data_IF_932004653103
#
_entry.id   IF_932004653103
#
_cell.length_a   1.000
_cell.length_b   1.000
_cell.length_c   1.000
_cell.angle_alpha   90.00
_cell.angle_beta   90.00
_cell.angle_gamma   90.00
#
_symmetry.space_group_name_H-M   'P 1'
#
loop_
_entity.id
_entity.type
_entity.pdbx_description
1 polymer ?
#
# COMPACT_ATOMS: atom_id res chain seq x y z
N UNK A 1 3.25 -33.25 -19.40
CA UNK A 1 3.00 -33.35 -17.75
C UNK A 1 3.24 -31.84 -17.76
N UNK A 2 2.20 -30.95 -18.21
CA UNK A 2 2.19 -29.54 -18.19
C UNK A 2 2.16 -28.96 -17.08
N UNK A 3 2.98 -28.28 -17.10
CA UNK A 3 3.56 -27.23 -16.03
C UNK A 3 2.03 -26.32 -15.57
N UNK A 4 1.16 -26.72 -14.69
CA UNK A 4 0.57 -25.47 -14.47
C UNK A 4 1.12 -24.55 -14.03
N UNK A 5 1.25 -23.59 -15.26
CA UNK A 5 1.38 -22.09 -14.75
C UNK A 5 0.20 -21.32 -14.04
N UNK A 6 0.76 -21.46 -12.91
CA UNK A 6 -0.38 -20.61 -12.00
C UNK A 6 -0.69 -19.00 -12.17
N UNK A 7 -1.82 -18.68 -13.35
CA UNK A 7 -2.01 -17.75 -13.43
C UNK A 7 -2.32 -16.89 -12.11
N UNK A 8 -1.16 -16.15 -11.83
CA UNK A 8 -1.53 -15.10 -10.91
C UNK A 8 -2.63 -13.99 -11.17
N UNK A 9 -3.56 -13.67 -10.18
CA UNK A 9 -4.68 -12.55 -10.90
C UNK A 9 -3.55 -11.30 -10.98
N UNK A 10 -3.54 -10.42 -11.67
CA UNK A 10 -3.27 -9.53 -11.86
C UNK A 10 -3.69 -8.09 -10.87
N UNK A 11 -3.03 -7.28 -10.57
CA UNK A 11 -3.10 -6.64 -9.52
C UNK A 11 -2.56 -4.38 -9.96
N UNK A 12 -3.59 -4.20 -9.96
CA UNK A 12 -3.22 -2.68 -10.80
C UNK A 12 -3.75 -1.85 -9.24
N UNK A 13 -2.65 -0.70 -9.10
CA UNK A 13 -2.61 0.07 -8.16
C UNK A 13 -2.66 1.58 -9.00
N UNK A 14 -3.61 2.07 -8.25
CA UNK A 14 -4.29 3.46 -9.08
C UNK A 14 -4.32 4.31 -8.52
N UNK A 15 -3.49 5.30 -8.48
CA UNK A 15 -3.72 6.64 -7.24
C UNK A 15 -4.20 7.85 -8.36
N UNK A 16 -5.63 8.13 -7.93
CA UNK A 16 -6.53 8.99 -8.32
C UNK A 16 -6.73 10.49 -7.64
N UNK A 17 -6.47 11.48 -8.25
CA UNK A 17 -7.08 12.72 -7.59
C UNK A 17 -7.50 13.61 -9.04
N UNK A 18 -8.84 14.60 -9.12
CA UNK A 18 -9.96 14.66 -7.94
C UNK A 18 -10.51 13.23 -7.36
N UNK A 19 -11.35 13.19 -6.49
CA UNK A 19 -12.13 12.36 -5.28
C UNK A 19 -13.51 11.95 -6.40
N UNK A 20 -13.44 13.08 -7.80
CA UNK A 20 -15.14 12.75 -7.97
C UNK A 20 -14.44 11.51 -9.11
N UNK A 21 -13.24 11.23 -10.10
CA UNK A 21 -13.10 10.78 -10.94
C UNK A 21 -12.67 9.00 -10.34
N UNK A 22 -12.19 9.10 -9.56
CA UNK A 22 -12.15 7.33 -8.63
C UNK A 22 -13.47 6.56 -8.67
N UNK A 23 -14.40 7.39 -8.47
CA UNK A 23 -16.07 7.00 -7.88
C UNK A 23 -16.50 6.53 -9.51
N UNK A 24 -16.39 7.68 -10.58
CA UNK A 24 -16.72 7.66 -11.98
C UNK A 24 -15.71 6.43 -12.23
N UNK A 25 -14.65 5.86 -12.08
CA UNK A 25 -13.80 5.09 -12.78
C UNK A 25 -14.08 3.55 -11.89
N UNK A 26 -14.57 4.00 -10.56
CA UNK A 26 -15.29 2.39 -9.92
C UNK A 26 -16.60 1.88 -10.30
N UNK A 27 -17.17 3.16 -11.10
CA UNK A 27 -18.53 2.73 -11.94
C UNK A 27 -18.04 1.73 -13.14
N UNK A 28 -17.24 2.30 -13.70
CA UNK A 28 -16.58 1.70 -14.82
C UNK A 28 -15.99 0.42 -14.82
N UNK A 29 -15.47 0.26 -13.49
CA UNK A 29 -14.96 -1.22 -13.30
C UNK A 29 -16.08 -1.65 -12.96
N UNK A 30 -17.29 -1.92 -12.46
CA UNK A 30 -18.48 -2.43 -11.75
C UNK A 30 -18.89 -3.21 -12.92
N UNK A 31 -18.62 -3.11 -14.15
CA UNK A 31 -18.89 -3.62 -15.44
C UNK A 31 -17.93 -4.63 -15.87
N UNK A 32 -16.98 -4.91 -15.42
CA UNK A 32 -15.52 -6.02 -16.06
C UNK A 32 -15.53 -6.83 -15.05
N UNK A 33 -16.27 -8.08 -15.82
CA UNK A 33 -16.38 -9.22 -14.85
C UNK A 33 -14.73 -9.90 -14.45
N UNK A 34 -15.38 -10.83 -13.13
CA UNK A 34 -13.93 -11.27 -12.07
C UNK A 34 -12.84 -9.68 -11.77
N UNK A 35 -13.60 -8.61 -12.08
CA UNK A 35 -12.53 -7.80 -11.16
C UNK A 35 -13.13 -7.16 -9.60
N UNK A 36 -12.03 -7.40 -8.55
CA UNK A 36 -12.30 -6.80 -7.39
C UNK A 36 -11.05 -5.27 -7.30
N UNK A 37 -12.15 -4.83 -6.81
CA UNK A 37 -11.47 -2.88 -6.71
C UNK A 37 -11.56 -2.58 -4.73
N UNK A 38 -10.48 -2.72 -4.26
CA UNK A 38 -10.05 -2.20 -3.00
C UNK A 38 -9.27 -1.08 -3.36
N UNK A 39 -10.45 -0.17 -2.32
CA UNK A 39 -10.38 1.03 -1.95
C UNK A 39 -9.65 1.15 -0.74
N UNK A 40 -8.09 1.37 -1.17
CA UNK A 40 -7.32 1.78 0.26
C UNK A 40 -7.97 2.79 0.92
N UNK A 41 -8.72 2.66 2.17
CA UNK A 41 -9.04 3.27 2.90
C UNK A 41 -8.21 4.90 2.69
N UNK A 42 -8.86 5.87 2.85
CA UNK A 42 -7.95 6.83 3.32
C UNK A 42 -7.24 7.09 4.31
N UNK A 43 -6.88 6.42 5.41
CA UNK A 43 -5.84 5.97 6.33
C UNK A 43 -4.66 6.10 5.36
N UNK A 44 -4.11 5.46 4.09
CA UNK A 44 -2.97 5.55 3.47
C UNK A 44 -2.66 6.98 3.11
N UNK A 45 -3.04 8.21 2.34
CA UNK A 45 -3.08 9.30 2.43
C UNK A 45 -2.86 10.06 3.66
N UNK A 46 -3.60 9.47 4.61
CA UNK A 46 -3.73 10.22 5.81
C UNK A 46 -2.65 10.16 6.88
N UNK A 47 -1.99 8.83 7.00
CA UNK A 47 -0.67 8.09 7.41
C UNK A 47 0.36 8.92 6.51
N UNK A 48 0.44 9.28 5.14
CA UNK A 48 1.31 9.77 4.77
C UNK A 48 1.35 11.48 5.18
N UNK A 49 0.07 11.95 5.39
CA UNK A 49 0.61 13.96 5.42
C UNK A 49 0.51 13.63 7.17
N UNK A 50 0.06 12.54 8.19
CA UNK A 50 0.28 12.61 9.43
C UNK A 50 1.60 12.00 9.70
N UNK A 51 1.92 10.75 9.63
CA UNK A 51 3.50 9.61 10.17
C UNK A 51 4.33 10.69 9.15
N UNK A 52 4.22 10.36 7.94
CA UNK A 52 5.36 10.66 7.30
C UNK A 52 6.08 12.27 7.29
N UNK A 53 4.85 12.94 7.25
CA UNK A 53 4.88 14.38 7.32
C UNK A 53 5.84 15.31 8.91
N UNK A 54 6.66 15.53 8.64
CA UNK A 54 7.86 16.06 9.77
C UNK A 54 6.90 17.73 10.65
N UNK A 55 6.12 18.35 9.54
CA UNK A 55 5.52 19.31 10.05
C UNK A 55 3.97 19.05 10.38
N UNK A 56 3.46 17.95 10.09
CA UNK A 56 2.11 17.82 10.43
C UNK A 56 2.22 17.45 12.41
N UNK A 57 1.17 17.99 13.53
CA UNK A 57 1.29 18.19 14.47
C UNK A 57 2.33 18.86 15.30
N UNK A 58 3.04 20.03 14.85
CA UNK A 58 4.38 20.44 15.17
C UNK A 58 3.78 21.54 16.21
N UNK A 59 4.17 20.94 17.82
CA UNK A 59 3.87 21.92 19.10
C UNK A 59 2.48 20.72 19.62
N UNK A 60 2.19 19.83 19.18
CA UNK A 60 0.94 19.07 19.86
C UNK A 60 1.46 18.52 20.78
N UNK A 61 1.25 18.04 22.40
CA UNK A 61 1.84 17.21 23.30
C UNK A 61 1.53 16.02 22.47
N UNK A 62 0.66 15.32 22.20
CA UNK A 62 0.17 14.06 21.97
C UNK A 62 1.26 13.21 20.44
N UNK A 63 1.07 14.13 19.70
CA UNK A 63 1.45 13.83 18.32
C UNK A 63 2.94 13.55 18.84
N UNK A 64 3.56 14.52 19.37
CA UNK A 64 5.28 14.45 20.18
C UNK A 64 5.39 13.03 20.72
N UNK A 65 4.31 12.40 21.76
CA UNK A 65 4.53 11.48 22.69
C UNK A 65 3.98 10.19 21.37
N UNK A 66 3.49 10.48 20.88
CA UNK A 66 2.96 8.93 19.30
C UNK A 66 4.20 9.17 19.15
N UNK A 67 5.10 9.70 18.52
CA UNK A 67 6.50 9.94 17.46
C UNK A 67 7.24 9.03 18.24
N UNK A 68 7.20 9.66 19.42
CA UNK A 68 8.32 8.48 20.77
C UNK A 68 8.10 7.31 20.95
N UNK A 69 7.02 6.83 21.13
CA UNK A 69 6.20 5.98 21.25
C UNK A 69 6.57 4.83 19.80
N UNK A 70 6.24 5.23 18.73
CA UNK A 70 6.69 4.69 18.09
C UNK A 70 8.29 4.54 17.30
N UNK A 71 9.22 5.37 17.54
CA UNK A 71 10.53 5.10 17.46
C UNK A 71 11.10 4.20 18.81
N UNK A 72 10.04 4.03 19.89
CA UNK A 72 10.63 2.86 20.65
C UNK A 72 9.95 1.68 20.23
N UNK A 73 8.88 1.66 19.86
CA UNK A 73 8.50 -0.24 19.20
C UNK A 73 8.99 0.04 17.95
N UNK A 74 9.46 0.70 16.69
CA UNK A 74 10.39 0.36 15.56
C UNK A 74 11.67 -0.27 16.32
N UNK A 75 12.01 -0.22 17.57
CA UNK A 75 13.48 -0.85 17.89
C UNK A 75 13.19 -2.19 18.52
N UNK A 76 12.23 -2.52 18.87
CA UNK A 76 11.34 -3.84 19.54
C UNK A 76 12.26 -5.09 18.33
N UNK A 77 12.46 -5.42 18.90
CA UNK A 77 13.58 -7.00 18.13
C UNK A 77 12.61 -7.83 17.46
N UNK A 78 11.26 -8.08 17.78
CA UNK A 78 10.21 -8.62 16.98
C UNK A 78 10.01 -8.05 16.15
N UNK A 79 9.96 -6.48 15.93
CA UNK A 79 9.38 -5.67 14.89
C UNK A 79 10.31 -5.92 13.73
N UNK A 80 11.95 -6.03 14.46
CA UNK A 80 12.68 -5.79 13.19
C UNK A 80 13.20 -7.36 12.53
N UNK A 81 12.49 -8.18 13.32
CA UNK A 81 12.84 -9.31 12.92
C UNK A 81 11.34 -9.69 11.09
N UNK A 82 9.95 -9.01 12.07
CA UNK A 82 8.87 -9.09 11.11
C UNK A 82 9.68 -8.04 9.72
N UNK A 83 9.87 -7.42 10.10
CA UNK A 83 10.34 -6.12 9.10
C UNK A 83 11.24 -6.96 7.69
N UNK A 84 12.60 -7.61 8.63
CA UNK A 84 13.63 -8.33 7.43
C UNK A 84 12.50 -9.48 7.02
N UNK A 85 12.35 -10.16 7.13
CA UNK A 85 11.21 -11.34 6.99
C UNK A 85 10.05 -10.81 5.36
N UNK A 86 9.35 -9.24 5.94
CA UNK A 86 8.72 -8.71 4.51
C UNK A 86 9.75 -8.18 3.54
N UNK A 87 10.30 -7.44 4.25
CA UNK A 87 12.08 -7.24 2.91
C UNK A 87 12.17 -9.26 2.33
N UNK A 88 12.79 -9.58 2.89
CA UNK A 88 13.06 -11.01 1.93
C UNK A 88 11.76 -11.17 1.02
N UNK A 89 10.68 -11.11 1.69
CA UNK A 89 9.35 -11.64 0.76
C UNK A 89 9.72 -10.56 -0.68
N UNK A 90 9.36 -9.42 -0.37
CA UNK A 90 9.53 -8.52 -1.31
C UNK A 90 10.45 -8.91 -2.47
N UNK A 91 11.87 -8.87 -1.90
CA UNK A 91 13.15 -9.25 -3.06
C UNK A 91 12.62 -11.02 -3.66
N UNK A 92 11.93 -12.00 -2.93
CA UNK A 92 12.19 -13.33 -3.49
C UNK A 92 10.99 -13.35 -4.40
N UNK A 93 9.67 -12.32 -4.26
CA UNK A 93 8.41 -12.37 -5.18
C UNK A 93 8.77 -11.09 -6.13
N UNK A 94 9.72 -11.26 -7.40
CA UNK A 94 9.29 -9.89 -8.10
C UNK A 94 8.20 -9.49 -8.06
N UNK A 95 8.16 -8.01 -8.25
CA UNK A 95 6.83 -7.10 -8.65
C UNK A 95 6.84 -7.38 -10.15
N UNK A 96 5.77 -8.29 -10.38
CA UNK A 96 5.67 -8.19 -11.84
C UNK A 96 4.47 -7.28 -12.68
N UNK A 97 5.05 -5.95 -12.75
CA UNK A 97 4.79 -4.92 -13.31
C UNK A 97 5.52 -5.40 -14.91
N UNK A 98 4.40 -6.02 -15.41
CA UNK A 98 5.14 -6.69 -17.00
C UNK A 98 5.25 -5.37 -17.79
N UNK A 99 6.63 -4.99 -18.32
CA UNK A 99 6.56 -3.42 -19.10
C UNK A 99 5.88 -3.53 -20.47
N UNK A 100 5.33 -4.55 -20.92
CA UNK A 100 5.05 -5.07 -22.33
C UNK A 100 3.19 -5.32 -22.06
N UNK A 101 2.57 -4.99 -21.58
CA UNK A 101 0.95 -5.31 -21.62
C UNK A 101 0.17 -4.24 -22.42
N UNK A 102 0.68 -3.21 -22.55
CA UNK A 102 0.22 -2.35 -23.37
C UNK A 102 0.79 -2.02 -24.75
N UNK A 103 1.50 -2.91 -25.50
CA UNK A 103 1.95 -2.92 -26.91
C UNK A 103 0.90 -3.47 -27.80
#
# INVERSE_FOLDING_TARGET
MDSEHVNKPLRVFLWMVPRTNSVAFLKCLSFVDDTEVWLEPYLSCLMNETINNPNWGKGIPNVKQFRADLEEFTKNEEYVALKHLEEKKEKEYDNIWQPNIFK
#
